data_IF_681171191296
#
_entry.id   IF_681171191296
#
_cell.length_a   1.000
_cell.length_b   1.000
_cell.length_c   1.000
_cell.angle_alpha   90.00
_cell.angle_beta   90.00
_cell.angle_gamma   90.00
#
_symmetry.space_group_name_H-M   'P 1'
#
loop_
_entity.id
_entity.type
_entity.pdbx_description
1 polymer ?
#
# COMPACT_ATOMS: atom_id res chain seq x y z
N UNK A 1 -17.07 0.61 5.44
CA UNK A 1 -15.79 1.11 5.83
C UNK A 1 -15.95 2.32 5.51
N UNK A 2 -15.48 3.18 6.60
CA UNK A 2 -15.21 4.35 6.32
C UNK A 2 -13.59 5.08 6.71
N UNK A 3 -12.85 5.81 5.50
CA UNK A 3 -11.83 6.33 5.76
C UNK A 3 -10.50 5.04 5.79
N UNK A 4 -11.08 3.70 4.91
CA UNK A 4 -10.29 2.84 4.39
C UNK A 4 -10.38 2.40 2.97
N UNK A 5 -8.72 3.08 2.75
CA UNK A 5 -8.28 2.44 1.47
C UNK A 5 -7.55 0.71 0.95
N UNK A 6 -7.91 0.02 0.73
CA UNK A 6 -6.91 -0.96 -0.24
C UNK A 6 -6.24 -0.88 -0.85
N UNK A 7 -4.53 -0.67 -0.68
CA UNK A 7 -3.68 -0.25 -1.99
C UNK A 7 -2.78 -1.39 -2.16
N UNK A 8 -2.74 -1.84 -3.19
CA UNK A 8 -1.98 -2.94 -4.23
C UNK A 8 -0.21 -2.30 -4.07
N UNK A 9 0.35 -2.86 -3.48
CA UNK A 9 1.98 -2.74 -3.38
C UNK A 9 2.53 -3.39 -4.10
N UNK A 10 3.52 -3.28 -5.68
CA UNK A 10 4.14 -4.13 -6.03
C UNK A 10 5.64 -3.91 -5.77
N UNK A 11 6.34 -5.05 -5.76
CA UNK A 11 7.81 -5.11 -5.56
C UNK A 11 8.44 -6.44 -6.35
N UNK A 12 9.36 -5.82 -6.81
CA UNK A 12 9.97 -6.49 -7.89
C UNK A 12 11.23 -7.29 -6.52
N UNK A 13 11.13 -8.81 -6.66
CA UNK A 13 12.53 -9.42 -5.67
C UNK A 13 12.92 -10.54 -6.42
N UNK A 14 14.33 -10.80 -6.11
CA UNK A 14 15.33 -11.57 -6.68
C UNK A 14 14.85 -12.98 -6.25
N UNK A 15 14.78 -13.66 -6.76
CA UNK A 15 14.19 -14.94 -6.28
C UNK A 15 15.79 -15.67 -5.79
N UNK A 16 15.89 -16.06 -4.99
CA UNK A 16 17.27 -16.58 -3.57
C UNK A 16 18.20 -17.39 -4.55
N UNK A 17 18.23 -18.42 -5.42
CA UNK A 17 18.27 -19.05 -6.35
C UNK A 17 18.92 -18.77 -7.71
N UNK A 18 17.34 -18.84 -8.29
CA UNK A 18 17.80 -18.37 -9.79
C UNK A 18 18.08 -17.46 -10.11
N UNK A 19 18.25 -15.61 -9.09
CA UNK A 19 18.54 -14.66 -9.72
C UNK A 19 17.34 -14.27 -10.47
N UNK A 20 16.61 -14.44 -10.84
CA UNK A 20 15.62 -13.71 -11.69
C UNK A 20 14.75 -12.72 -10.84
N UNK A 21 14.50 -11.62 -11.81
CA UNK A 21 13.93 -10.60 -11.10
C UNK A 21 12.02 -10.95 -11.03
N UNK A 22 11.48 -11.38 -9.95
CA UNK A 22 9.68 -11.67 -9.66
C UNK A 22 9.07 -10.38 -9.67
N UNK A 23 8.44 -10.00 -9.88
CA UNK A 23 6.65 -9.21 -9.63
C UNK A 23 6.12 -9.84 -8.55
N UNK A 24 6.23 -9.41 -6.94
CA UNK A 24 5.18 -9.76 -6.15
C UNK A 24 4.37 -8.34 -5.42
N UNK A 25 3.11 -9.22 -5.63
CA UNK A 25 2.18 -7.77 -4.84
C UNK A 25 1.58 -8.11 -3.28
N UNK A 26 1.19 -7.05 -2.34
CA UNK A 26 0.30 -7.41 -1.32
C UNK A 26 -0.36 -6.00 -0.94
N UNK A 27 -1.95 -6.82 -1.24
CA UNK A 27 -2.39 -5.44 -0.16
C UNK A 27 -2.31 -5.12 1.25
N UNK A 28 -2.57 -3.84 1.18
CA UNK A 28 -2.14 -2.79 2.83
C UNK A 28 -3.64 -2.39 2.96
N UNK A 29 -4.03 -2.39 3.59
CA UNK A 29 -5.32 -2.10 4.62
C UNK A 29 -4.76 -0.03 4.99
N UNK A 30 -4.88 0.52 4.52
CA UNK A 30 -4.62 2.18 5.06
C UNK A 30 -5.32 3.12 5.06
N UNK A 31 -5.07 4.05 6.36
CA UNK A 31 -6.18 5.05 6.55
C UNK A 31 -6.31 6.18 5.51
N UNK A 32 -7.51 6.19 5.09
CA UNK A 32 -7.84 7.29 3.98
C UNK A 32 -8.23 8.77 5.17
N UNK A 33 -7.46 9.30 4.75
CA UNK A 33 -8.30 10.67 5.62
C UNK A 33 -8.31 12.10 4.60
N UNK A 34 -7.75 11.33 2.63
CA UNK A 34 -8.04 12.39 2.25
C UNK A 34 -9.21 12.15 0.64
N UNK A 35 -9.92 11.10 0.41
CA UNK A 35 -11.21 10.75 0.29
C UNK A 35 -10.60 10.35 -0.85
N UNK A 36 -9.18 9.18 -1.37
CA UNK A 36 -8.84 8.81 -2.37
C UNK A 36 -9.74 7.97 -3.02
N UNK A 37 -9.68 7.61 -4.49
CA UNK A 37 -10.73 6.89 -5.40
C UNK A 37 -9.56 5.86 -6.12
N UNK A 38 -10.32 4.87 -6.50
CA UNK A 38 -9.60 3.95 -7.17
C UNK A 38 -9.15 3.98 -8.28
N UNK A 39 -7.96 4.22 -8.33
CA UNK A 39 -7.33 4.14 -10.18
C UNK A 39 -6.13 5.52 -9.42
N UNK A 40 -6.40 5.78 -8.38
CA UNK A 40 -5.13 6.90 -8.01
C UNK A 40 -3.70 6.28 -7.11
N UNK A 41 -3.08 6.48 -7.62
CA UNK A 41 -1.46 6.33 -7.67
C UNK A 41 -1.24 7.03 -6.08
N UNK A 42 -1.08 6.88 -5.12
CA UNK A 42 -0.84 7.34 -3.92
C UNK A 42 0.52 6.84 -3.28
N UNK A 43 1.40 7.64 -2.37
CA UNK A 43 2.57 7.14 -1.58
C UNK A 43 2.04 6.80 -0.14
N UNK A 44 2.40 5.71 0.61
CA UNK A 44 1.76 5.70 1.93
C UNK A 44 3.03 5.44 2.69
N UNK A 45 3.04 5.95 3.88
CA UNK A 45 3.81 5.83 5.21
C UNK A 45 3.35 4.66 6.74
N UNK A 46 3.67 4.23 7.06
CA UNK A 46 3.91 3.83 8.43
C UNK A 46 3.34 4.62 8.82
N UNK A 47 2.83 4.01 10.25
CA UNK A 47 2.23 4.93 11.09
C UNK A 47 1.89 4.05 12.11
N UNK A 48 1.11 4.99 13.53
CA UNK A 48 0.59 4.03 14.90
C UNK A 48 -0.29 3.09 14.43
N UNK A 49 -0.25 2.04 14.63
CA UNK A 49 -1.65 1.33 14.49
C UNK A 49 -2.72 1.46 14.83
N UNK A 50 -4.08 1.92 13.56
CA UNK A 50 -5.20 2.56 13.86
C UNK A 50 -6.38 1.50 13.70
N UNK A 51 -5.79 0.57 13.86
CA UNK A 51 -6.51 -1.27 13.83
C UNK A 51 -5.66 -2.10 13.80
N UNK A 52 -6.36 -3.41 13.86
CA UNK A 52 -5.55 -4.81 14.03
C UNK A 52 -4.76 -4.94 12.63
N UNK A 53 -5.42 -4.09 11.34
CA UNK A 53 -4.63 -4.72 10.34
C UNK A 53 -4.22 -3.04 9.70
N UNK A 54 -4.51 -1.67 10.04
CA UNK A 54 -4.44 -0.65 9.98
C UNK A 54 -2.86 -0.46 10.21
N UNK A 55 -1.67 -0.37 9.87
CA UNK A 55 -0.78 0.09 10.16
C UNK A 55 -0.03 1.46 8.95
N UNK A 56 -0.44 1.56 8.09
CA UNK A 56 -0.23 2.63 7.08
C UNK A 56 -0.90 4.36 6.70
N UNK A 57 -0.90 4.80 6.51
CA UNK A 57 -1.59 6.34 6.40
C UNK A 57 -1.32 6.93 4.54
N UNK A 58 -2.07 7.22 4.06
CA UNK A 58 -1.40 8.14 2.30
C UNK A 58 -1.13 9.32 3.18
N UNK A 59 -0.21 9.65 2.61
CA UNK A 59 0.45 11.04 2.44
C UNK A 59 0.34 11.85 1.54
N UNK A 60 0.03 11.69 0.05
CA UNK A 60 0.08 12.17 -1.09
C UNK A 60 -0.53 11.18 -2.35
N UNK A 61 -1.36 11.72 -3.13
CA UNK A 61 -1.72 11.43 -3.90
C UNK A 61 -0.77 12.16 -5.20
N UNK A 62 -0.10 11.36 -6.13
CA UNK A 62 1.03 11.29 -7.29
C UNK A 62 0.23 11.69 -8.42
N UNK A 63 -0.97 10.97 -8.68
CA UNK A 63 -1.90 11.47 -9.98
C UNK A 63 -3.31 10.52 -9.58
#
# INVERSE_FOLDING_TARGET
MQKTAKVLVERLWKHPFYQKRVKRSKHYLVQDDLGVKSGDKVIIQECRPVSKRKRFRIIKVIR
#
